data_IF_118861134532
#
_entry.id   IF_118861134532
#
_cell.length_a   1.000
_cell.length_b   1.000
_cell.length_c   1.000
_cell.angle_alpha   90.00
_cell.angle_beta   90.00
_cell.angle_gamma   90.00
#
_symmetry.space_group_name_H-M   'P 1'
#
loop_
_entity.id
_entity.type
_entity.pdbx_description
1 polymer ?
#
# COMPACT_ATOMS: atom_id res chain seq x y z
N UNK A 1 2.22 -24.56 67.52
CA UNK A 1 2.11 -23.31 67.87
C UNK A 1 1.17 -22.87 66.25
N UNK A 2 -0.19 -23.34 66.40
CA UNK A 2 -1.29 -21.99 66.72
C UNK A 2 -0.90 -20.62 67.17
N UNK A 3 -1.28 -19.72 66.07
CA UNK A 3 -2.24 -18.41 66.32
C UNK A 3 -2.39 -17.74 64.75
N UNK A 4 -3.57 -17.04 64.55
CA UNK A 4 -4.24 -17.32 63.74
C UNK A 4 -5.13 -16.16 62.58
N UNK A 5 -5.75 -16.56 61.86
CA UNK A 5 -6.81 -15.86 60.98
C UNK A 5 -6.41 -14.24 61.46
N UNK A 6 -6.44 -13.50 60.50
CA UNK A 6 -7.04 -12.07 60.15
C UNK A 6 -7.38 -11.88 58.79
N UNK A 7 -8.87 -12.20 58.25
CA UNK A 7 -9.07 -11.81 57.28
C UNK A 7 -8.93 -9.94 56.37
N UNK A 8 -8.10 -9.51 55.57
CA UNK A 8 -8.81 -8.22 55.14
C UNK A 8 -8.85 -8.58 53.43
N UNK A 9 -10.18 -8.83 52.54
CA UNK A 9 -10.66 -8.15 51.74
C UNK A 9 -10.39 -6.75 51.64
N UNK A 10 -9.24 -6.17 50.49
CA UNK A 10 -9.65 -5.16 50.10
C UNK A 10 -9.46 -4.94 48.99
N UNK A 11 -10.88 -5.16 48.34
CA UNK A 11 -11.36 -5.35 46.52
C UNK A 11 -10.85 -3.62 46.17
N UNK A 12 -9.68 -3.65 45.81
CA UNK A 12 -9.46 -1.85 45.20
C UNK A 12 -9.70 -2.53 43.73
N UNK A 13 -11.14 -2.49 43.35
CA UNK A 13 -11.69 -2.32 41.75
C UNK A 13 -11.02 -0.94 41.41
N UNK A 14 -9.91 -0.52 40.33
CA UNK A 14 -9.70 -0.24 39.35
C UNK A 14 -9.43 -1.13 37.75
N UNK A 15 -10.38 -2.00 37.54
CA UNK A 15 -10.49 -1.86 36.53
C UNK A 15 -10.81 -0.61 35.40
N UNK A 16 -9.38 0.16 35.59
CA UNK A 16 -9.58 0.89 34.22
C UNK A 16 -10.03 0.12 32.75
N UNK A 17 -11.21 0.35 32.00
CA UNK A 17 -10.89 0.33 30.74
C UNK A 17 -10.08 1.13 30.28
N UNK A 18 -8.31 0.73 29.86
CA UNK A 18 -7.79 1.43 29.17
C UNK A 18 -8.17 0.87 27.94
N UNK A 19 -9.54 1.01 27.32
CA UNK A 19 -10.14 1.59 25.87
C UNK A 19 -8.80 2.19 25.42
N UNK A 20 -7.55 1.58 25.68
CA UNK A 20 -5.93 2.14 24.40
C UNK A 20 -6.88 1.81 22.98
N UNK A 21 -7.25 2.82 22.47
CA UNK A 21 -7.66 3.18 20.81
C UNK A 21 -6.44 2.61 20.11
N UNK A 22 -7.04 1.79 19.79
CA UNK A 22 -5.68 0.26 18.71
C UNK A 22 -5.69 1.83 17.52
N UNK A 23 -4.48 1.97 17.81
CA UNK A 23 -3.88 3.68 16.66
C UNK A 23 -4.87 2.59 15.10
N UNK A 24 -5.59 3.13 14.73
CA UNK A 24 -6.12 2.75 13.49
C UNK A 24 -4.90 2.61 12.46
N UNK A 25 -4.64 1.14 12.69
CA UNK A 25 -3.37 1.13 11.56
C UNK A 25 -3.16 1.11 10.53
N UNK A 26 -2.57 2.31 10.25
CA UNK A 26 -3.01 3.32 8.97
C UNK A 26 -2.36 2.11 7.69
N UNK A 27 -2.73 1.71 6.73
CA UNK A 27 -1.55 0.64 5.80
C UNK A 27 -0.65 1.40 5.23
N UNK A 28 0.42 1.29 5.46
CA UNK A 28 1.62 2.08 4.09
C UNK A 28 2.03 1.65 3.11
N UNK A 29 2.19 2.08 2.30
CA UNK A 29 2.27 2.72 0.65
C UNK A 29 2.70 1.03 0.14
N UNK A 30 3.48 0.22 1.21
CA UNK A 30 3.74 -1.16 1.01
C UNK A 30 3.02 -2.48 0.62
N UNK A 31 2.66 -2.34 2.29
CA UNK A 31 1.73 -2.81 2.99
C UNK A 31 0.59 -2.73 1.67
N UNK A 32 0.16 -1.79 1.29
CA UNK A 32 -1.37 -1.51 0.26
C UNK A 32 -1.08 -2.09 -1.38
N UNK A 33 0.70 -2.31 -1.59
CA UNK A 33 1.27 -2.52 -2.74
C UNK A 33 1.01 -3.79 -2.88
N UNK A 34 1.49 -4.64 -1.83
CA UNK A 34 1.56 -6.17 -1.21
C UNK A 34 0.78 -6.17 -1.21
N UNK A 35 -0.21 -6.19 -0.27
CA UNK A 35 -2.38 -6.55 -0.50
C UNK A 35 -2.55 -6.34 -2.32
N UNK A 36 -2.24 -5.35 -2.87
CA UNK A 36 -2.90 -5.47 -3.91
C UNK A 36 -2.32 -6.30 -5.14
N UNK A 37 -0.89 -6.85 -5.03
CA UNK A 37 -0.41 -8.05 -5.78
C UNK A 37 -0.70 -9.60 -5.42
N UNK A 38 -1.09 -9.25 -3.83
CA UNK A 38 -1.65 -10.28 -3.26
C UNK A 38 -3.06 -10.88 -3.73
N UNK A 39 -4.11 -9.81 -3.89
CA UNK A 39 -5.57 -9.88 -4.37
C UNK A 39 -5.08 -10.31 -5.68
N UNK A 40 -4.50 -9.47 -6.76
CA UNK A 40 -4.59 -9.65 -8.51
C UNK A 40 -4.59 -11.03 -8.45
N UNK A 41 -3.39 -11.44 -8.34
CA UNK A 41 -2.63 -12.89 -8.53
C UNK A 41 -3.57 -13.79 -8.10
N UNK A 42 -4.47 -13.74 -6.80
CA UNK A 42 -4.81 -14.96 -6.06
C UNK A 42 -4.09 -15.42 -5.19
N UNK A 43 -3.14 -14.91 -4.42
CA UNK A 43 -1.86 -15.62 -3.99
C UNK A 43 -3.02 -16.58 -2.59
N UNK A 44 -1.85 -17.42 -2.39
CA UNK A 44 -2.11 -18.11 -0.64
C UNK A 44 -1.15 -17.25 0.09
N UNK A 45 -1.81 -17.79 1.42
CA UNK A 45 -1.18 -17.10 2.63
C UNK A 45 0.37 -17.29 2.49
N UNK A 46 0.79 -18.04 2.03
CA UNK A 46 2.28 -18.49 2.66
C UNK A 46 2.89 -17.27 1.17
N UNK A 47 2.68 -17.16 0.02
CA UNK A 47 2.88 -15.81 -0.71
C UNK A 47 2.78 -14.82 -0.83
N UNK A 48 1.26 -14.45 -0.29
CA UNK A 48 1.14 -13.09 0.59
C UNK A 48 2.10 -12.94 1.62
N UNK A 49 2.55 -13.34 2.56
CA UNK A 49 3.07 -13.04 3.27
C UNK A 49 4.69 -12.60 2.93
N UNK A 50 5.30 -13.71 1.96
CA UNK A 50 6.39 -13.36 1.52
C UNK A 50 6.86 -12.10 0.81
N UNK A 51 5.77 -11.68 0.13
CA UNK A 51 5.56 -10.31 -0.60
C UNK A 51 5.82 -9.15 0.06
N UNK A 52 4.81 -9.76 1.21
CA UNK A 52 4.51 -8.50 2.60
C UNK A 52 6.26 -7.79 3.10
N UNK A 53 6.93 -9.09 3.25
CA UNK A 53 7.71 -9.50 3.97
C UNK A 53 8.98 -8.65 3.22
N UNK A 54 8.54 -8.52 1.78
CA UNK A 54 9.91 -8.18 0.78
C UNK A 54 9.34 -6.85 0.25
N UNK A 55 8.54 -6.17 0.65
CA UNK A 55 7.74 -5.17 0.42
C UNK A 55 7.95 -3.71 1.50
N UNK A 56 7.97 -4.53 2.68
CA UNK A 56 8.23 -3.65 4.28
C UNK A 56 9.25 -2.87 4.06
N UNK A 57 10.30 -3.46 3.85
CA UNK A 57 11.71 -2.18 4.14
C UNK A 57 11.91 -1.15 3.32
N UNK A 58 11.16 -1.42 2.31
CA UNK A 58 11.23 -0.13 1.19
C UNK A 58 10.20 1.09 2.04
N UNK A 59 9.73 1.15 2.95
CA UNK A 59 8.95 2.06 3.75
C UNK A 59 9.77 3.06 4.61
N UNK A 60 10.60 2.75 4.43
CA UNK A 60 11.62 3.76 5.19
C UNK A 60 12.01 4.99 4.18
N UNK A 61 12.29 4.05 3.35
CA UNK A 61 12.81 5.28 1.91
C UNK A 61 11.70 5.72 1.81
N UNK A 62 10.61 5.28 1.47
CA UNK A 62 9.33 6.10 1.11
C UNK A 62 8.84 7.35 1.76
N UNK A 63 9.00 6.91 3.16
CA UNK A 63 8.99 7.54 4.37
C UNK A 63 9.72 8.66 4.03
N UNK A 64 10.95 8.45 4.27
CA UNK A 64 12.04 9.43 4.08
C UNK A 64 11.83 10.97 2.98
N UNK A 65 11.21 10.20 1.41
CA UNK A 65 11.45 11.35 0.67
C UNK A 65 9.75 11.93 0.52
N UNK A 66 8.81 11.08 1.11
CA UNK A 66 7.61 11.71 1.52
C UNK A 66 8.00 12.61 2.61
N UNK A 67 8.51 13.08 3.53
CA UNK A 67 8.86 13.97 4.25
C UNK A 67 9.64 15.14 3.79
N UNK A 68 10.45 14.41 2.98
CA UNK A 68 11.17 15.87 2.15
C UNK A 68 10.01 16.72 1.29
N UNK A 69 9.35 16.39 0.68
CA UNK A 69 8.15 16.40 -0.15
C UNK A 69 7.31 17.35 -0.06
N UNK A 70 6.72 16.80 1.59
CA UNK A 70 6.11 17.71 2.54
C UNK A 70 6.71 18.69 2.91
N UNK A 71 7.94 18.72 2.96
CA UNK A 71 8.83 19.67 3.77
C UNK A 71 9.04 20.78 2.16
N UNK A 72 9.77 20.46 1.42
CA UNK A 72 9.09 21.45 0.26
C UNK A 72 7.93 22.30 -0.31
N UNK A 73 7.24 21.12 -0.07
CA UNK A 73 5.90 21.83 -0.21
C UNK A 73 5.24 23.07 0.99
N UNK A 74 5.64 22.91 1.70
CA UNK A 74 5.64 23.86 2.91
C UNK A 74 6.77 24.88 2.76
N UNK A 75 7.76 25.03 2.04
CA UNK A 75 8.96 25.86 2.35
C UNK A 75 7.72 27.47 1.92
N UNK A 76 8.59 28.25 2.00
CA UNK A 76 8.52 29.27 1.48
C UNK A 76 9.13 30.38 0.08
N UNK A 77 8.77 29.30 -0.84
CA UNK A 77 9.99 29.28 -2.13
C UNK A 77 9.03 29.90 -3.14
N UNK A 78 9.40 30.39 -4.47
CA UNK A 78 8.87 30.49 -5.72
C UNK A 78 7.87 29.08 -6.34
N UNK A 79 7.33 28.81 -7.00
CA UNK A 79 6.77 27.70 -7.72
C UNK A 79 7.80 27.00 -8.41
N UNK A 80 8.44 27.79 -9.37
CA UNK A 80 9.43 28.04 -10.45
C UNK A 80 10.28 26.93 -9.48
N UNK A 81 11.24 27.23 -8.28
CA UNK A 81 11.79 26.82 -7.69
C UNK A 81 11.55 25.40 -6.67
N UNK A 82 10.33 25.28 -6.32
CA UNK A 82 9.95 24.50 -5.60
C UNK A 82 9.75 23.23 -6.88
N UNK A 83 9.29 23.18 -8.07
CA UNK A 83 9.09 22.72 -9.07
C UNK A 83 10.40 21.92 -9.67
N UNK A 84 11.58 23.20 -9.80
CA UNK A 84 13.31 22.31 -9.81
C UNK A 84 13.61 21.42 -8.40
N UNK A 85 13.22 22.09 -7.74
CA UNK A 85 13.70 20.77 -6.05
C UNK A 85 12.68 19.96 -6.16
N UNK A 86 11.84 19.60 -6.54
CA UNK A 86 10.90 18.51 -6.55
C UNK A 86 10.91 16.85 -7.61
N UNK A 87 11.61 17.81 -8.62
CA UNK A 87 12.22 16.71 -9.41
C UNK A 87 13.30 15.63 -9.04
N UNK A 88 14.33 16.02 -8.13
CA UNK A 88 15.22 14.61 -7.57
C UNK A 88 14.69 14.20 -6.35
N UNK A 89 13.31 14.73 -5.94
CA UNK A 89 12.64 13.74 -4.74
C UNK A 89 11.98 13.03 -5.73
N UNK A 90 10.56 13.31 -6.98
CA UNK A 90 10.26 12.28 -7.70
C UNK A 90 10.67 11.61 -8.15
N UNK A 91 12.44 11.75 -8.35
CA UNK A 91 12.94 10.54 -9.08
C UNK A 91 13.35 9.61 -7.99
N UNK A 92 13.62 9.48 -6.77
CA UNK A 92 14.35 8.84 -5.67
C UNK A 92 13.09 8.18 -5.14
N UNK A 93 11.84 8.48 -5.00
CA UNK A 93 10.42 8.00 -4.61
C UNK A 93 10.00 7.14 -6.25
N UNK A 94 10.13 7.43 -7.29
CA UNK A 94 10.19 6.55 -8.46
C UNK A 94 11.35 4.94 -8.41
N UNK A 95 12.29 5.46 -7.83
CA UNK A 95 13.60 4.57 -7.21
C UNK A 95 12.77 3.75 -6.40
N UNK A 96 12.89 3.88 -5.29
CA UNK A 96 11.86 2.92 -4.22
C UNK A 96 10.82 2.44 -4.49
N UNK A 97 10.10 2.94 -4.91
CA UNK A 97 8.84 2.21 -5.72
C UNK A 97 9.38 0.92 -6.80
N UNK A 98 10.54 1.22 -7.45
CA UNK A 98 10.83 0.36 -8.61
C UNK A 98 11.46 -0.71 -8.13
N UNK A 99 12.03 -0.53 -6.80
CA UNK A 99 13.31 -1.17 -6.14
C UNK A 99 12.06 -2.24 -5.42
N UNK A 100 11.12 -2.00 -4.49
CA UNK A 100 10.11 -2.13 -3.75
C UNK A 100 9.49 -3.83 -5.21
N UNK A 101 9.02 -2.51 -6.09
CA UNK A 101 8.34 -4.19 -6.90
C UNK A 101 9.26 -4.84 -7.42
N UNK A 102 10.50 -4.81 -7.52
CA UNK A 102 11.77 -5.80 -8.02
C UNK A 102 11.88 -6.67 -6.91
N UNK A 103 11.27 -6.55 -5.57
CA UNK A 103 11.65 -7.40 -4.62
C UNK A 103 10.73 -7.95 -4.25
N UNK A 104 9.32 -7.80 -4.70
CA UNK A 104 8.21 -8.30 -5.05
C UNK A 104 8.09 -9.27 -5.58
N UNK A 105 8.65 -9.04 -6.65
CA UNK A 105 8.79 -9.80 -7.54
C UNK A 105 9.63 -11.20 -7.86
N UNK A 106 11.03 -10.78 -6.98
CA UNK A 106 12.02 -11.91 -6.59
C UNK A 106 11.25 -13.02 -5.72
N UNK A 107 10.42 -12.99 -4.58
CA UNK A 107 9.40 -13.68 -3.63
C UNK A 107 8.18 -14.10 -4.25
N UNK A 108 8.02 -14.29 -5.16
CA UNK A 108 7.08 -14.90 -6.14
C UNK A 108 7.61 -15.86 -6.24
N UNK A 109 6.80 -16.73 -7.02
CA UNK A 109 7.10 -18.43 -7.60
C UNK A 109 7.03 -17.76 -8.98
N UNK A 110 7.83 -18.86 -9.67
CA UNK A 110 8.05 -18.83 -11.20
C UNK A 110 6.39 -18.79 -11.97
N UNK A 111 5.81 -19.20 -11.19
CA UNK A 111 3.88 -18.64 -12.16
C UNK A 111 3.56 -17.66 -12.10
N UNK A 112 3.76 -17.42 -11.13
CA UNK A 112 3.10 -15.58 -9.59
C UNK A 112 3.89 -14.78 -10.68
N UNK A 113 5.32 -14.81 -11.32
CA UNK A 113 6.06 -13.75 -11.73
C UNK A 113 5.47 -13.36 -13.45
N UNK A 114 5.18 -14.37 -14.07
CA UNK A 114 4.54 -14.11 -15.18
C UNK A 114 3.19 -13.14 -15.02
N UNK A 115 2.63 -13.72 -14.11
CA UNK A 115 1.32 -13.11 -14.16
C UNK A 115 1.52 -11.65 -13.13
N UNK A 116 2.78 -11.57 -12.48
CA UNK A 116 3.08 -10.52 -12.37
C UNK A 116 3.45 -8.89 -13.35
N UNK A 117 4.66 -9.86 -14.17
CA UNK A 117 4.92 -8.81 -15.16
C UNK A 117 3.50 -8.44 -15.75
N UNK A 118 2.94 -9.19 -16.14
CA UNK A 118 1.65 -8.98 -17.03
C UNK A 118 0.76 -7.71 -16.10
N UNK A 119 0.55 -7.84 -14.64
CA UNK A 119 0.24 -6.66 -14.01
C UNK A 119 1.20 -5.14 -14.31
N UNK A 120 2.47 -5.24 -14.46
CA UNK A 120 3.50 -4.22 -14.92
C UNK A 120 3.34 -3.51 -16.30
N UNK A 121 2.74 -3.79 -17.17
CA UNK A 121 2.93 -3.79 -18.76
C UNK A 121 1.14 -4.40 -19.15
N UNK A 122 0.41 -3.56 -18.72
CA UNK A 122 -1.14 -3.82 -19.10
C UNK A 122 -1.07 -3.99 -20.47
N UNK A 123 -1.77 -4.42 -21.52
CA UNK A 123 -2.10 -4.26 -22.94
C UNK A 123 -2.65 -3.42 -22.78
N UNK A 124 -2.23 -1.96 -24.14
CA UNK A 124 -2.63 -0.40 -24.13
C UNK A 124 -3.84 -0.94 -24.62
N UNK A 125 -5.17 -0.75 -24.12
CA UNK A 125 -6.22 -0.55 -24.09
C UNK A 125 -6.23 0.06 -25.64
N UNK A 126 -6.83 -0.51 -26.71
CA UNK A 126 -6.78 -0.38 -28.12
C UNK A 126 -7.59 0.86 -28.48
N UNK A 127 -8.43 1.16 -27.64
CA UNK A 127 -8.75 2.85 -27.80
C UNK A 127 -7.94 3.70 -26.95
N UNK A 128 -7.61 4.44 -27.02
CA UNK A 128 -7.51 5.72 -25.74
C UNK A 128 -8.35 7.18 -25.72
N UNK A 129 -9.79 6.53 -24.52
CA UNK A 129 -10.41 7.46 -24.23
C UNK A 129 -9.84 8.77 -23.78
N UNK A 130 -9.56 9.95 -24.87
CA UNK A 130 -9.35 11.20 -24.35
C UNK A 130 -10.64 11.86 -23.18
N UNK A 131 -10.58 12.64 -22.38
CA UNK A 131 -11.55 13.10 -22.06
C UNK A 131 -12.65 12.42 -21.29
N UNK A 132 -13.04 13.71 -20.51
CA UNK A 132 -14.80 12.75 -19.74
C UNK A 132 -15.81 12.97 -20.17
N UNK A 133 -15.93 11.49 -20.31
CA UNK A 133 -17.71 11.27 -20.81
C UNK A 133 -18.31 9.85 -20.33
N UNK A 134 -19.15 10.08 -20.64
CA UNK A 134 -20.66 8.88 -19.55
C UNK A 134 -20.24 7.62 -19.82
N UNK A 135 -19.62 6.82 -19.54
CA UNK A 135 -18.79 5.52 -19.80
C UNK A 135 -20.49 4.27 -20.30
N UNK A 136 -21.33 5.15 -19.60
CA UNK A 136 -23.17 4.53 -20.33
C UNK A 136 -23.07 4.60 -21.86
N UNK A 137 -22.84 5.63 -21.92
CA UNK A 137 -23.03 6.16 -23.51
C UNK A 137 -21.94 6.27 -24.63
N UNK A 138 -20.92 5.79 -24.13
CA UNK A 138 -19.59 5.27 -25.15
C UNK A 138 -19.59 3.79 -25.70
N UNK A 139 -20.10 4.03 -26.90
CA UNK A 139 -20.36 2.94 -27.94
C UNK A 139 -19.12 1.86 -27.83
N UNK A 140 -17.54 2.59 -27.23
CA UNK A 140 -16.25 1.76 -27.18
C UNK A 140 -16.27 1.48 -25.58
N UNK A 141 -16.95 1.67 -25.19
CA UNK A 141 -16.69 1.35 -23.28
C UNK A 141 -17.90 -0.07 -23.23
N UNK A 142 -18.40 0.30 -24.18
CA UNK A 142 -19.72 -0.98 -24.11
C UNK A 142 -19.18 -2.22 -24.54
N UNK A 143 -19.13 -2.97 -23.58
CA UNK A 143 -18.09 -4.49 -23.78
C UNK A 143 -19.11 -5.13 -25.08
N UNK A 144 -18.43 -5.67 -25.99
CA UNK A 144 -19.53 -6.66 -27.42
C UNK A 144 -20.00 -7.68 -26.87
N UNK A 145 -21.92 -7.75 -26.51
CA UNK A 145 -22.16 -8.63 -26.35
C UNK A 145 -22.12 -9.92 -27.24
N UNK A 146 -21.93 -10.97 -26.58
CA UNK A 146 -21.49 -12.34 -26.71
C UNK A 146 -22.70 -12.42 -27.89
N UNK A 147 -23.08 -13.00 -29.19
CA UNK A 147 -23.92 -13.11 -30.49
C UNK A 147 -24.87 -13.84 -29.95
N UNK A 148 -26.02 -13.97 -29.36
CA UNK A 148 -27.25 -13.74 -28.85
C UNK A 148 -27.77 -15.52 -29.88
N UNK A 149 -27.73 -16.75 -29.67
CA UNK A 149 -28.43 -17.42 -30.40
C UNK A 149 -29.66 -17.31 -31.05
#
# INVERSE_FOLDING_TARGET
>A
MNLPFLWLLLAVGMALPCSGQVPDLRLTESMRAAQGVSSQLGLDKVQSQAILEAALPWDACLAHWNDILDSLEAAPMSESELLQALGPVRTALGECRASRSKDIRAALDSSARVAFDALASPERPRVLHFGVHNRLDCNVCKTPQPPTP
#
